data_IF_269134009264
#
_entry.id   IF_269134009264
#
_cell.length_a   1.000
_cell.length_b   1.000
_cell.length_c   1.000
_cell.angle_alpha   90.00
_cell.angle_beta   90.00
_cell.angle_gamma   90.00
#
_symmetry.space_group_name_H-M   'P 1'
#
loop_
_entity.id
_entity.type
_entity.pdbx_description
1 polymer ?
#
# COMPACT_ATOMS: atom_id res chain seq x y z
N UNK A 1 6.48 20.35 -6.35
CA UNK A 1 4.78 20.10 -7.08
C UNK A 1 5.47 19.95 -8.49
N UNK A 2 6.27 21.17 -9.04
CA UNK A 2 6.94 20.44 -10.30
C UNK A 2 8.46 20.47 -10.61
N UNK A 3 8.88 19.13 -10.46
CA UNK A 3 10.18 19.67 -11.23
C UNK A 3 10.81 18.66 -12.50
N UNK A 4 11.57 19.17 -13.31
CA UNK A 4 11.98 19.04 -14.68
C UNK A 4 10.70 18.63 -15.60
N UNK A 5 10.17 19.83 -15.83
CA UNK A 5 8.83 19.61 -16.33
C UNK A 5 8.68 19.45 -17.98
N UNK A 6 9.60 19.28 -18.67
CA UNK A 6 9.99 19.13 -19.79
C UNK A 6 10.90 17.95 -20.23
N UNK A 7 11.42 17.48 -18.79
CA UNK A 7 12.47 16.49 -18.89
C UNK A 7 11.52 15.17 -18.76
N UNK A 8 12.26 13.85 -19.35
CA UNK A 8 10.96 12.52 -19.34
C UNK A 8 11.66 11.96 -17.88
N UNK A 9 12.63 12.09 -17.37
CA UNK A 9 13.17 11.13 -16.22
C UNK A 9 12.21 11.48 -14.70
N UNK A 10 11.97 10.80 -13.81
CA UNK A 10 11.66 10.50 -13.05
C UNK A 10 10.06 10.00 -12.64
N UNK A 11 9.08 10.41 -11.40
CA UNK A 11 7.57 10.20 -11.47
C UNK A 11 7.36 11.10 -11.41
N UNK A 12 5.69 11.09 -11.38
CA UNK A 12 4.15 12.08 -10.97
C UNK A 12 3.30 11.30 -10.79
N UNK A 13 3.18 11.94 -9.48
CA UNK A 13 1.81 11.47 -8.91
C UNK A 13 0.16 11.80 -9.80
N UNK A 14 -0.35 10.90 -9.47
CA UNK A 14 -2.36 11.10 -10.17
C UNK A 14 -2.47 12.77 -10.52
N UNK A 15 -2.30 13.38 -8.89
CA UNK A 15 -3.12 14.60 -8.66
C UNK A 15 -1.96 15.79 -9.62
N UNK A 16 -0.83 15.16 -9.79
CA UNK A 16 0.34 16.24 -10.81
C UNK A 16 0.23 16.14 -12.26
N UNK A 17 -0.13 15.12 -12.55
CA UNK A 17 -0.63 14.45 -13.79
C UNK A 17 -1.79 15.01 -14.22
N UNK A 18 -2.79 15.36 -13.49
CA UNK A 18 -4.30 15.71 -13.88
C UNK A 18 -4.07 17.35 -13.74
N UNK A 19 -3.35 18.00 -12.84
CA UNK A 19 -3.22 19.45 -13.24
C UNK A 19 -2.54 19.56 -14.47
N UNK A 20 -1.95 19.26 -14.99
CA UNK A 20 -0.85 19.16 -16.47
C UNK A 20 -1.93 19.20 -17.17
N UNK A 21 -2.46 17.93 -17.48
CA UNK A 21 -3.74 18.12 -18.25
C UNK A 21 -4.66 19.27 -18.25
N UNK A 22 -5.17 19.77 -17.41
CA UNK A 22 -5.53 20.89 -16.97
C UNK A 22 -5.19 21.98 -17.42
N UNK A 23 -3.63 22.25 -17.01
CA UNK A 23 -2.90 23.95 -17.35
C UNK A 23 -2.50 23.02 -18.77
N UNK A 24 -2.94 22.56 -19.83
CA UNK A 24 -2.74 22.28 -20.74
C UNK A 24 -4.10 22.28 -21.99
N UNK A 25 -5.04 22.16 -21.28
CA UNK A 25 -6.21 22.42 -21.83
C UNK A 25 -6.55 23.78 -21.55
N UNK A 26 -6.16 24.61 -20.95
CA UNK A 26 -6.75 26.22 -20.64
C UNK A 26 -5.40 26.50 -21.40
N UNK A 27 -4.28 26.12 -21.29
CA UNK A 27 -3.09 26.51 -22.85
C UNK A 27 -3.82 26.95 -24.06
N UNK A 28 -4.53 25.49 -24.29
CA UNK A 28 -4.88 25.31 -25.86
C UNK A 28 -6.26 26.50 -26.07
N UNK A 29 -6.78 26.75 -25.11
CA UNK A 29 -7.79 27.37 -24.76
C UNK A 29 -7.36 29.08 -25.09
N UNK A 30 -6.76 29.22 -24.50
CA UNK A 30 -5.74 30.23 -24.40
C UNK A 30 -5.54 31.04 -25.91
N UNK A 31 -4.10 29.97 -26.23
CA UNK A 31 -3.79 30.12 -27.44
C UNK A 31 -4.87 30.64 -28.61
N UNK A 32 -6.21 29.63 -28.64
CA UNK A 32 -7.29 29.57 -29.69
C UNK A 32 -8.11 31.15 -28.97
N UNK A 33 -8.24 31.58 -28.18
CA UNK A 33 -8.52 32.84 -28.15
C UNK A 33 -7.93 34.04 -29.10
N UNK A 34 -6.25 33.78 -28.53
CA UNK A 34 -5.47 34.72 -29.29
C UNK A 34 -5.69 34.45 -30.54
N UNK A 35 -5.19 33.54 -31.28
CA UNK A 35 -5.89 33.70 -32.68
C UNK A 35 -6.70 34.19 -33.22
N UNK A 36 -8.07 33.78 -32.65
CA UNK A 36 -9.28 34.50 -33.11
C UNK A 36 -9.40 35.91 -32.84
N UNK A 37 -8.47 36.71 -31.80
CA UNK A 37 -8.40 38.55 -31.60
C UNK A 37 -7.37 38.61 -32.87
N UNK A 38 -6.22 38.00 -32.95
CA UNK A 38 -4.77 38.57 -33.46
C UNK A 38 -4.75 37.22 -34.05
N UNK A 39 -4.55 36.75 -35.89
CA UNK A 39 -4.38 36.03 -36.37
C UNK A 39 -2.78 35.45 -36.33
N UNK A 40 -2.18 34.33 -35.90
CA UNK A 40 -0.82 33.78 -35.57
C UNK A 40 -0.24 33.79 -36.69
N UNK A 41 1.07 33.36 -37.20
CA UNK A 41 1.21 32.65 -38.38
C UNK A 41 1.26 31.37 -37.83
N UNK A 42 1.81 30.54 -39.10
CA UNK A 42 1.71 29.06 -39.00
C UNK A 42 2.97 29.19 -38.46
N UNK A 43 4.19 29.49 -38.44
CA UNK A 43 5.22 29.08 -37.71
C UNK A 43 4.96 29.45 -36.31
N UNK A 44 4.53 30.46 -35.64
CA UNK A 44 4.10 30.90 -34.28
C UNK A 44 3.01 29.64 -33.57
N UNK A 45 1.90 29.29 -34.50
CA UNK A 45 1.55 28.36 -34.01
C UNK A 45 2.00 27.09 -33.77
N UNK A 46 2.61 26.42 -35.00
CA UNK A 46 3.35 25.24 -35.07
C UNK A 46 4.38 25.50 -33.74
N UNK A 47 5.23 26.53 -33.53
CA UNK A 47 5.85 26.20 -32.33
C UNK A 47 5.28 26.12 -30.89
N UNK A 48 4.13 26.95 -30.54
CA UNK A 48 3.68 26.65 -28.88
C UNK A 48 2.59 25.10 -29.53
N UNK A 49 1.99 24.82 -30.67
CA UNK A 49 1.86 23.57 -30.20
C UNK A 49 2.70 22.17 -29.97
N UNK A 50 4.09 22.07 -30.63
CA UNK A 50 4.79 21.42 -30.21
C UNK A 50 6.03 21.77 -29.08
N UNK A 51 5.45 22.76 -28.37
CA UNK A 51 5.97 22.92 -27.02
C UNK A 51 4.96 22.16 -26.24
N UNK A 52 4.07 22.68 -26.20
CA UNK A 52 2.70 22.23 -25.56
C UNK A 52 2.49 20.20 -25.39
N UNK A 53 2.58 20.17 -26.88
CA UNK A 53 2.72 18.41 -26.84
C UNK A 53 3.83 18.08 -26.06
N UNK A 54 5.39 19.15 -26.26
CA UNK A 54 6.39 17.71 -25.45
C UNK A 54 6.10 17.85 -24.32
N UNK A 55 5.62 19.06 -23.37
CA UNK A 55 5.26 19.32 -22.35
C UNK A 55 4.37 18.06 -21.66
N UNK A 56 3.00 17.71 -22.76
CA UNK A 56 1.57 16.76 -22.25
C UNK A 56 2.69 15.57 -22.18
N UNK A 57 3.01 15.20 -22.87
CA UNK A 57 4.04 13.80 -23.66
C UNK A 57 5.35 13.74 -22.24
N UNK A 58 6.27 14.69 -21.80
CA UNK A 58 6.96 14.34 -20.90
C UNK A 58 6.00 14.23 -19.23
N UNK A 59 5.06 14.50 -19.22
CA UNK A 59 4.03 14.49 -17.86
C UNK A 59 3.64 12.69 -17.83
N UNK A 60 3.16 12.65 -19.20
CA UNK A 60 2.20 11.48 -19.50
C UNK A 60 3.27 10.42 -19.25
N UNK A 61 4.73 10.13 -20.05
CA UNK A 61 6.17 8.97 -19.49
C UNK A 61 6.02 9.21 -18.19
N UNK A 62 6.60 10.57 -17.51
CA UNK A 62 6.61 10.31 -15.63
C UNK A 62 5.37 9.52 -15.22
N UNK A 63 4.49 9.77 -15.81
CA UNK A 63 3.28 9.21 -15.18
C UNK A 63 2.86 7.36 -15.33
N UNK A 64 3.33 7.28 -16.37
CA UNK A 64 3.89 5.68 -17.12
C UNK A 64 4.30 5.24 -16.05
N UNK A 65 5.22 6.14 -16.03
CA UNK A 65 6.70 5.81 -15.16
C UNK A 65 6.20 5.14 -13.63
N UNK A 66 5.50 5.86 -13.59
CA UNK A 66 4.86 6.29 -11.79
C UNK A 66 3.89 4.61 -11.79
N UNK A 67 3.73 3.50 -12.80
CA UNK A 67 2.20 2.67 -13.18
C UNK A 67 3.71 2.06 -13.19
N UNK A 68 5.05 1.68 -12.93
CA UNK A 68 6.19 0.90 -12.94
C UNK A 68 6.32 0.36 -14.68
N UNK A 69 5.63 0.88 -16.16
CA UNK A 69 5.67 0.91 -17.02
C UNK A 69 6.58 1.94 -17.85
N UNK A 70 6.72 1.53 -18.86
CA UNK A 70 7.90 2.02 -20.03
C UNK A 70 7.03 3.66 -20.62
N UNK A 71 7.85 4.40 -20.93
CA UNK A 71 7.40 5.70 -21.31
C UNK A 71 6.38 5.51 -22.85
N UNK A 72 6.69 4.12 -23.53
CA UNK A 72 6.03 3.92 -24.81
C UNK A 72 4.54 3.25 -24.83
N UNK A 73 4.13 3.36 -23.65
CA UNK A 73 2.54 2.81 -23.44
C UNK A 73 2.04 4.24 -23.36
N UNK A 74 2.54 5.27 -23.18
CA UNK A 74 2.06 6.45 -23.61
C UNK A 74 1.69 6.37 -25.22
N UNK A 75 1.63 6.04 -26.11
CA UNK A 75 1.70 5.44 -27.16
C UNK A 75 0.15 4.94 -27.90
N UNK A 76 -0.15 4.33 -26.38
CA UNK A 76 -0.96 3.04 -26.89
C UNK A 76 -2.61 3.95 -27.05
N UNK A 77 -3.94 3.64 -27.54
CA UNK A 77 -5.15 4.06 -27.68
C UNK A 77 -5.68 3.74 -26.24
N UNK A 78 -6.73 5.22 -25.90
CA UNK A 78 -7.27 4.51 -24.31
C UNK A 78 -6.10 4.83 -23.34
N UNK A 79 -4.60 4.21 -23.51
CA UNK A 79 -3.98 4.14 -22.07
C UNK A 79 -3.60 6.10 -22.15
N UNK A 80 -3.43 6.50 -22.92
CA UNK A 80 -2.90 8.23 -22.44
C UNK A 80 -4.80 8.70 -22.59
N UNK A 81 -5.52 9.62 -21.71
CA UNK A 81 -5.27 10.42 -20.72
C UNK A 81 -5.85 9.17 -19.46
N UNK A 82 -6.81 8.55 -19.77
CA UNK A 82 -7.68 7.80 -19.26
C UNK A 82 -6.85 6.94 -18.11
N UNK A 83 -6.89 5.94 -18.38
CA UNK A 83 -5.72 4.95 -17.79
C UNK A 83 -4.41 5.60 -16.47
N UNK A 84 -4.18 6.20 -17.12
CA UNK A 84 -3.17 7.12 -16.40
C UNK A 84 -3.69 7.85 -15.45
N UNK A 85 -4.63 8.24 -15.50
CA UNK A 85 -5.77 9.56 -14.64
C UNK A 85 -6.01 8.29 -13.35
N UNK A 86 -6.57 7.28 -13.80
CA UNK A 86 -7.69 6.25 -13.15
C UNK A 86 -6.83 5.90 -12.23
N UNK A 87 -5.66 4.82 -12.87
CA UNK A 87 -4.61 3.62 -11.68
C UNK A 87 -3.93 4.56 -10.71
N UNK A 88 -3.82 3.49 -9.95
CA UNK A 88 -2.66 4.05 -8.87
C UNK A 88 -1.21 3.59 -9.10
N UNK A 89 -0.60 4.41 -8.83
CA UNK A 89 1.07 4.08 -9.15
C UNK A 89 1.81 3.46 -7.91
N UNK A 90 3.12 2.89 -8.58
CA UNK A 90 3.68 1.32 -7.76
C UNK A 90 3.96 2.18 -6.55
N UNK A 91 3.83 1.01 -5.43
CA UNK A 91 4.48 1.62 -4.33
C UNK A 91 6.57 1.26 -3.92
N UNK A 92 6.06 2.63 -3.37
CA UNK A 92 8.15 2.56 -3.03
C UNK A 92 9.19 2.54 -3.99
N UNK A 93 9.88 2.59 -4.44
CA UNK A 93 11.00 3.08 -5.42
C UNK A 93 10.79 2.16 -6.66
N UNK A 94 10.79 2.69 -7.91
CA UNK A 94 11.33 1.68 -9.14
C UNK A 94 12.51 1.84 -9.51
N UNK A 95 12.28 1.54 -11.00
CA UNK A 95 13.38 1.70 -11.91
C UNK A 95 13.45 2.85 -12.35
N UNK A 96 12.11 3.86 -12.43
CA UNK A 96 12.32 5.52 -12.95
C UNK A 96 12.49 6.32 -11.49
N UNK A 97 12.31 5.87 -10.53
CA UNK A 97 12.92 6.73 -9.34
C UNK A 97 12.32 6.42 -8.39
N UNK A 98 12.28 7.16 -6.90
CA UNK A 98 11.44 7.47 -5.74
C UNK A 98 10.24 7.52 -5.77
N UNK A 99 9.28 7.27 -5.39
CA UNK A 99 7.46 7.13 -5.11
C UNK A 99 7.41 8.76 -4.88
N UNK A 100 7.02 9.13 -5.67
CA UNK A 100 6.11 10.85 -5.62
C UNK A 100 5.94 11.19 -3.90
N UNK A 101 4.47 9.77 -3.81
CA UNK A 101 4.32 9.96 -2.45
C UNK A 101 4.90 9.57 -1.27
N UNK A 102 6.01 8.92 -1.46
CA UNK A 102 7.03 8.22 -0.95
C UNK A 102 6.91 7.41 0.26
N UNK A 103 5.66 6.42 -0.20
CA UNK A 103 5.09 5.27 0.18
C UNK A 103 6.28 4.26 0.49
N UNK A 104 6.78 3.56 1.09
CA UNK A 104 7.58 3.09 1.10
C UNK A 104 7.03 1.30 1.16
N UNK A 105 7.78 0.91 -0.04
CA UNK A 105 7.40 -0.70 -0.20
C UNK A 105 8.49 -1.43 0.65
N UNK A 106 7.75 -2.15 1.95
CA UNK A 106 8.43 -2.55 3.17
C UNK A 106 9.20 -4.37 2.58
N UNK A 107 8.17 -5.01 1.16
CA UNK A 107 9.04 -6.30 1.00
C UNK A 107 10.60 -5.75 -0.54
N UNK A 108 10.60 -4.45 -0.79
CA UNK A 108 12.06 -4.95 -1.62
C UNK A 108 13.02 -4.05 -0.65
N UNK A 109 12.82 -3.38 0.29
CA UNK A 109 13.89 -2.39 1.26
C UNK A 109 15.03 -3.57 1.70
N UNK A 110 14.71 -4.95 2.04
CA UNK A 110 15.45 -5.84 2.67
C UNK A 110 16.52 -6.35 1.22
N UNK A 111 16.72 -5.66 0.10
CA UNK A 111 17.57 -6.60 -0.88
C UNK A 111 18.45 -5.41 -1.52
N UNK A 112 18.24 -3.97 -0.82
CA UNK A 112 19.48 -3.03 -0.96
C UNK A 112 20.39 -2.33 -0.21
N UNK A 113 21.71 -3.13 0.00
CA UNK A 113 22.70 -2.30 1.09
C UNK A 113 23.01 -1.42 0.00
N UNK A 114 23.05 0.11 0.11
CA UNK A 114 24.41 1.29 0.18
C UNK A 114 23.55 2.36 0.19
N UNK A 115 24.03 3.42 0.96
CA UNK A 115 24.15 4.67 0.81
C UNK A 115 22.61 4.99 1.31
N UNK A 116 22.52 5.50 2.71
CA UNK A 116 21.52 5.78 3.71
C UNK A 116 22.10 7.66 3.35
N UNK A 117 21.61 8.65 2.82
CA UNK A 117 21.20 9.40 3.69
C UNK A 117 19.52 9.53 4.14
N UNK A 118 19.97 9.49 5.75
CA UNK A 118 19.19 9.50 6.72
C UNK A 118 17.48 10.61 5.96
N UNK A 119 16.59 10.32 5.93
CA UNK A 119 15.44 11.34 5.86
C UNK A 119 15.30 11.84 7.26
N UNK A 120 14.68 13.39 7.55
CA UNK A 120 14.56 13.76 8.74
C UNK A 120 13.86 13.39 9.82
N UNK A 121 14.31 13.02 11.11
CA UNK A 121 13.76 12.60 12.00
C UNK A 121 12.37 12.69 12.26
N UNK A 122 12.01 11.58 11.49
CA UNK A 122 10.52 10.73 12.50
C UNK A 122 11.72 10.49 14.26
N UNK A 123 11.04 10.64 14.99
CA UNK A 123 11.77 10.81 16.42
C UNK A 123 11.98 9.08 16.31
N UNK A 124 13.27 8.94 16.22
CA UNK A 124 13.87 7.47 16.47
C UNK A 124 13.71 7.06 18.40
N UNK A 125 13.18 5.88 18.16
CA UNK A 125 12.94 5.12 19.27
C UNK A 125 14.35 4.73 20.10
N UNK A 126 14.64 5.31 20.81
CA UNK A 126 16.31 4.76 21.17
C UNK A 126 15.63 3.66 21.98
N UNK A 127 16.55 1.83 21.99
CA UNK A 127 16.04 1.42 22.87
C UNK A 127 17.57 1.40 24.12
N UNK A 128 16.91 2.14 25.26
CA UNK A 128 17.79 1.70 26.48
C UNK A 128 18.31 0.06 27.33
N UNK A 129 19.12 -0.59 27.00
CA UNK A 129 19.26 -1.80 27.82
C UNK A 129 19.60 -1.78 29.39
N UNK A 130 18.52 -2.14 30.03
CA UNK A 130 18.94 -1.81 31.82
C UNK A 130 18.22 -3.26 32.27
N UNK A 131 18.96 -4.45 32.20
CA UNK A 131 19.07 -5.17 32.84
C UNK A 131 18.13 -5.42 34.22
N UNK A 132 16.63 -5.86 34.66
CA UNK A 132 16.48 -6.34 36.00
C UNK A 132 15.59 -7.39 35.91
N UNK A 133 15.44 -8.19 36.80
CA UNK A 133 14.90 -9.19 37.33
C UNK A 133 13.55 -8.79 37.28
N UNK A 134 12.39 -9.73 37.32
CA UNK A 134 11.11 -9.78 37.77
C UNK A 134 10.35 -9.23 39.02
N UNK A 135 9.27 -9.05 38.29
CA UNK A 135 8.24 -8.64 39.19
C UNK A 135 8.21 -6.37 38.93
N UNK A 136 7.92 -5.99 37.71
CA UNK A 136 7.37 -4.70 37.66
C UNK A 136 7.15 -4.35 35.92
N UNK A 137 6.05 -4.35 35.80
CA UNK A 137 5.82 -3.56 34.72
C UNK A 137 5.65 -2.72 34.12
N UNK A 138 7.29 -2.41 32.99
CA UNK A 138 7.62 -1.49 33.06
C UNK A 138 6.96 -0.92 31.72
N UNK A 139 6.00 -0.07 31.54
CA UNK A 139 5.18 0.53 30.43
C UNK A 139 6.19 1.46 29.49
N UNK A 140 7.21 0.47 28.64
CA UNK A 140 8.50 1.10 27.85
C UNK A 140 7.86 1.15 25.89
N UNK A 141 7.04 -0.04 26.03
CA UNK A 141 6.69 -0.61 24.47
C UNK A 141 4.64 -0.09 24.55
N UNK A 142 3.96 -0.21 23.46
CA UNK A 142 2.96 0.31 23.69
C UNK A 142 2.20 -0.90 23.01
N UNK A 143 2.88 -2.16 22.95
CA UNK A 143 3.26 -3.50 22.79
C UNK A 143 3.10 -4.46 23.89
N UNK A 144 2.41 -5.84 24.56
CA UNK A 144 2.89 -6.84 25.22
C UNK A 144 3.49 -8.00 24.64
N UNK A 145 4.30 -8.84 24.25
CA UNK A 145 5.33 -9.87 24.05
C UNK A 145 5.46 -11.09 25.60
N UNK A 146 5.59 -12.37 24.74
CA UNK A 146 6.04 -13.29 25.51
C UNK A 146 7.67 -13.01 25.96
N UNK A 147 8.27 -14.03 26.86
CA UNK A 147 9.80 -13.48 27.07
C UNK A 147 10.74 -14.08 25.93
N UNK A 148 10.15 -14.90 24.86
CA UNK A 148 10.34 -15.43 24.10
C UNK A 148 10.75 -14.32 22.79
N UNK A 149 10.20 -13.05 22.56
CA UNK A 149 9.31 -12.44 21.77
C UNK A 149 8.47 -13.26 20.57
N UNK A 150 8.22 -14.39 20.33
CA UNK A 150 7.27 -14.76 19.96
C UNK A 150 5.79 -15.04 20.00
N UNK A 151 5.10 -14.58 20.44
CA UNK A 151 3.47 -13.92 20.83
C UNK A 151 3.33 -12.66 21.35
N UNK A 152 2.47 -12.12 20.45
CA UNK A 152 2.15 -10.75 20.89
C UNK A 152 1.17 -11.17 21.99
N UNK A 153 1.07 -10.34 23.09
CA UNK A 153 -0.09 -10.94 23.66
C UNK A 153 -1.40 -9.37 23.74
N UNK A 154 -0.97 -8.21 23.57
CA UNK A 154 -1.55 -7.21 24.32
C UNK A 154 -1.14 -5.88 22.78
N UNK A 155 -1.97 -5.32 22.10
CA UNK A 155 -1.14 -3.83 22.27
C UNK A 155 -2.33 -2.77 22.30
N UNK A 156 -1.59 -2.16 23.15
CA UNK A 156 -1.72 -0.93 24.21
C UNK A 156 -2.03 0.47 23.23
N UNK A 157 -1.76 1.39 22.40
CA UNK A 157 -1.54 2.21 21.74
C UNK A 157 -2.88 2.04 20.50
N UNK A 158 -4.38 2.62 21.16
CA UNK A 158 -5.08 2.29 20.41
C UNK A 158 -5.55 4.07 19.03
N UNK A 159 -4.61 4.47 19.36
CA UNK A 159 -4.41 5.85 18.53
C UNK A 159 -3.97 5.54 17.07
N UNK A 160 -2.93 4.70 17.20
CA UNK A 160 -1.91 4.47 15.92
C UNK A 160 -2.49 4.21 14.39
N UNK A 161 -2.13 4.82 14.11
CA UNK A 161 -3.10 5.12 12.51
C UNK A 161 -2.01 3.49 11.53
N UNK A 162 -0.87 3.07 11.74
CA UNK A 162 -0.24 2.74 10.90
C UNK A 162 0.63 1.40 11.99
N UNK A 163 0.61 0.01 11.61
CA UNK A 163 1.33 -0.51 12.65
C UNK A 163 2.31 -1.34 11.52
N UNK A 164 3.51 -1.66 11.76
CA UNK A 164 4.50 -2.12 10.92
C UNK A 164 5.77 -2.80 11.92
N UNK A 165 5.31 -4.59 11.73
CA UNK A 165 5.76 -5.54 12.59
C UNK A 165 7.24 -5.82 12.56
N UNK A 166 7.64 -5.41 10.57
CA UNK A 166 8.84 -5.55 10.42
C UNK A 166 10.33 -4.55 10.55
N UNK A 167 9.42 -3.28 10.48
CA UNK A 167 10.50 -2.04 11.41
C UNK A 167 10.97 -2.37 12.78
N UNK A 168 10.10 -3.15 13.32
CA UNK A 168 10.12 -3.26 14.74
C UNK A 168 11.09 -4.58 15.50
N UNK A 169 12.38 -4.18 15.70
CA UNK A 169 13.19 -5.79 16.01
C UNK A 169 12.72 -7.28 16.91
N UNK A 170 11.62 -6.53 18.09
CA UNK A 170 10.87 -7.43 18.46
C UNK A 170 9.60 -8.15 18.10
N UNK A 171 8.67 -7.30 17.50
CA UNK A 171 7.90 -7.38 16.44
C UNK A 171 7.92 -8.72 14.97
N UNK A 172 8.68 -8.06 15.06
CA UNK A 172 9.71 -9.28 13.36
C UNK A 172 9.78 -10.77 13.82
N UNK A 173 9.88 -11.13 15.30
CA UNK A 173 10.05 -11.94 15.42
C UNK A 173 8.78 -12.69 15.78
N UNK A 174 7.89 -11.96 16.18
CA UNK A 174 5.96 -12.58 16.47
C UNK A 174 6.11 -13.69 14.98
N UNK A 175 5.57 -14.72 15.58
CA UNK A 175 5.13 -15.54 15.28
C UNK A 175 3.90 -16.22 15.48
N UNK A 176 3.14 -15.43 16.89
CA UNK A 176 1.79 -15.62 16.86
C UNK A 176 0.98 -14.50 17.55
N UNK A 177 0.22 -14.30 16.90
CA UNK A 177 -0.77 -12.90 17.39
C UNK A 177 -1.96 -13.31 18.36
N UNK A 178 -1.84 -13.10 19.40
CA UNK A 178 -2.81 -13.59 20.61
C UNK A 178 -4.08 -12.92 20.44
N UNK A 179 -5.26 -13.73 21.09
CA UNK A 179 -6.83 -13.23 20.73
C UNK A 179 -6.75 -11.66 21.69
N UNK A 180 -7.47 -10.69 20.66
CA UNK A 180 -8.10 -9.36 20.91
C UNK A 180 -6.67 -8.46 20.73
N UNK A 181 -5.58 -9.19 20.25
CA UNK A 181 -4.65 -7.98 20.42
C UNK A 181 -4.33 -6.62 20.14
N UNK A 182 -4.97 -6.09 19.00
CA UNK A 182 -5.39 -4.92 18.21
C UNK A 182 -6.97 -4.68 18.25
N UNK A 183 -7.92 -4.90 19.53
CA UNK A 183 -8.98 -4.39 19.83
C UNK A 183 -9.20 -3.03 19.82
N UNK A 184 -9.79 -2.57 19.57
CA UNK A 184 -10.58 -1.15 19.64
C UNK A 184 -9.42 -0.10 18.80
N UNK A 185 -8.42 -0.85 18.41
CA UNK A 185 -7.00 0.14 17.19
C UNK A 185 -8.27 1.12 16.10
N UNK A 186 -9.08 1.54 16.57
CA UNK A 186 -10.23 2.54 15.19
C UNK A 186 -9.45 3.15 14.74
N UNK A 187 -8.33 4.14 15.03
CA UNK A 187 -7.57 4.55 13.91
C UNK A 187 -6.48 3.55 12.91
N UNK A 188 -6.37 2.11 13.18
CA UNK A 188 -5.12 2.31 12.57
C UNK A 188 -5.99 1.42 11.03
N UNK A 189 -5.08 2.41 9.77
CA UNK A 189 -5.12 2.21 8.64
C UNK A 189 -5.17 0.72 7.72
N UNK A 190 -3.28 0.55 8.17
CA UNK A 190 -3.10 -0.72 7.81
C UNK A 190 -2.10 -1.22 8.59
N UNK A 191 -1.60 -2.68 8.24
CA UNK A 191 -1.38 -3.20 9.75
C UNK A 191 -0.23 -4.21 8.33
N UNK A 192 1.43 -4.08 8.80
CA UNK A 192 2.46 -4.87 7.94
C UNK A 192 2.48 -5.91 9.01
N UNK A 193 2.62 -7.25 8.83
CA UNK A 193 3.00 -8.57 9.85
C UNK A 193 4.34 -8.97 10.00
N UNK A 194 4.98 -9.39 10.33
CA UNK A 194 5.76 -10.25 10.37
C UNK A 194 5.98 -11.25 9.28
N UNK A 195 7.02 -11.20 8.52
CA UNK A 195 7.66 -12.69 7.65
C UNK A 195 7.33 -13.88 8.60
N UNK A 196 7.54 -14.01 9.54
CA UNK A 196 7.54 -15.02 10.53
C UNK A 196 6.06 -15.19 11.28
N UNK A 197 4.97 -14.40 10.71
CA UNK A 197 3.44 -15.05 11.39
C UNK A 197 3.15 -16.04 11.14
N UNK A 198 2.74 -17.02 11.58
CA UNK A 198 2.11 -18.33 11.28
C UNK A 198 0.85 -18.45 12.43
N UNK A 199 0.18 -17.99 13.08
CA UNK A 199 -0.72 -18.15 13.68
C UNK A 199 -1.49 -16.84 14.16
N UNK A 200 -3.09 -16.51 14.25
CA UNK A 200 -3.65 -15.57 14.04
C UNK A 200 -4.70 -15.95 15.02
N UNK A 201 -4.92 -15.57 16.39
CA UNK A 201 -5.58 -15.97 17.39
C UNK A 201 -7.10 -14.96 16.76
N UNK A 202 -8.67 -15.42 17.43
CA UNK A 202 -9.69 -15.18 17.47
C UNK A 202 -9.67 -14.03 18.19
N UNK A 203 -10.55 -12.96 17.30
CA UNK A 203 -10.62 -11.47 17.54
C UNK A 203 -9.85 -10.72 17.72
N UNK A 204 -8.37 -10.65 16.37
CA UNK A 204 -6.95 -9.98 17.06
C UNK A 204 -7.14 -8.69 16.74
N UNK A 205 -7.96 -8.64 15.56
CA UNK A 205 -8.72 -6.91 14.66
C UNK A 205 -9.83 -6.81 14.85
N UNK A 206 -10.32 -7.34 16.24
CA UNK A 206 -12.43 -6.49 16.29
C UNK A 206 -12.12 -4.79 16.49
N UNK A 207 -13.25 -4.55 16.07
CA UNK A 207 -13.23 -2.73 16.51
C UNK A 207 -12.06 -1.87 15.33
N UNK A 208 -11.50 -2.85 14.57
CA UNK A 208 -10.55 -1.85 13.49
C UNK A 208 -11.31 -1.24 12.79
N UNK A 209 -12.00 -0.31 12.62
CA UNK A 209 -13.05 0.76 11.60
C UNK A 209 -12.24 1.13 10.80
N UNK A 210 -11.14 1.14 10.62
CA UNK A 210 -10.64 2.41 8.89
C UNK A 210 -9.87 1.36 8.95
N UNK A 211 -9.73 -0.49 8.63
CA UNK A 211 -8.49 -0.90 8.37
C UNK A 211 -9.83 -1.48 7.01
N UNK A 212 -9.23 -1.00 6.07
CA UNK A 212 -10.05 -1.37 4.54
C UNK A 212 -9.04 -2.68 3.98
N UNK A 213 -7.82 -2.74 4.12
CA UNK A 213 -7.35 -4.02 3.45
C UNK A 213 -6.12 -4.43 4.46
N UNK A 214 -6.23 -5.82 4.12
CA UNK A 214 -5.25 -6.62 5.23
C UNK A 214 -4.66 -7.57 4.48
N UNK A 215 -3.08 -7.54 4.32
CA UNK A 215 -2.41 -8.85 3.50
C UNK A 215 -1.70 -9.82 4.35
N UNK A 216 -2.13 -10.93 5.16
CA UNK A 216 -1.15 -12.34 5.40
C UNK A 216 0.03 -12.33 4.60
N UNK A 217 0.92 -12.61 5.26
CA UNK A 217 2.27 -13.04 4.50
C UNK A 217 2.05 -14.88 4.79
N UNK A 218 3.26 -15.73 3.32
CA UNK A 218 3.20 -16.56 2.98
C UNK A 218 3.16 -17.64 3.85
N UNK A 219 3.68 -17.30 5.16
CA UNK A 219 3.84 -18.67 6.29
C UNK A 219 2.58 -18.17 7.04
N UNK A 220 1.50 -17.70 6.94
CA UNK A 220 0.67 -17.59 7.33
C UNK A 220 -0.46 -19.22 7.27
N UNK A 221 -0.33 -20.16 8.49
CA UNK A 221 -0.57 -21.27 8.82
C UNK A 221 -2.28 -21.42 9.07
N UNK A 222 -2.58 -20.51 9.80
CA UNK A 222 -3.67 -20.25 10.56
C UNK A 222 -4.44 -18.90 10.95
N UNK A 223 -5.84 -18.66 10.95
CA UNK A 223 -6.47 -17.68 10.90
C UNK A 223 -7.63 -18.44 12.29
N UNK A 224 -7.61 -17.75 13.35
CA UNK A 224 -8.68 -17.48 14.07
C UNK A 224 -9.84 -17.39 13.77
N UNK A 225 -11.27 -17.60 14.45
CA UNK A 225 -12.29 -17.28 14.49
C UNK A 225 -12.85 -15.46 14.73
N UNK A 226 -13.38 -15.53 13.26
CA UNK A 226 -13.70 -13.82 13.65
C UNK A 226 -12.91 -12.56 13.77
N UNK A 227 -11.37 -13.00 13.23
CA UNK A 227 -10.39 -12.13 13.00
C UNK A 227 -10.96 -10.90 13.20
N UNK A 228 -11.70 -10.11 12.48
CA UNK A 228 -12.22 -9.24 12.19
C UNK A 228 -13.14 -8.24 12.74
N UNK A 229 -14.17 -9.34 13.53
CA UNK A 229 -15.50 -9.35 14.38
C UNK A 229 -15.96 -8.63 13.97
N UNK A 230 -16.71 -7.50 14.36
CA UNK A 230 -17.49 -6.83 13.02
C UNK A 230 -17.38 -5.84 12.57
N UNK A 231 -16.10 -5.10 12.20
CA UNK A 231 -15.47 -4.68 10.82
C UNK A 231 -14.51 -5.41 9.98
N UNK A 232 -14.97 -6.23 9.20
CA UNK A 232 -14.36 -6.62 8.13
C UNK A 232 -14.18 -5.64 7.25
N UNK A 233 -12.55 -5.59 6.46
CA UNK A 233 -11.66 -5.07 5.24
C UNK A 233 -12.83 -5.00 4.02
N UNK A 234 -12.36 -4.10 3.36
CA UNK A 234 -13.15 -4.51 1.94
C UNK A 234 -12.31 -5.52 1.06
N UNK A 235 -11.33 -5.32 1.58
CA UNK A 235 -10.28 -7.04 0.55
C UNK A 235 -8.87 -7.51 1.24
N UNK A 236 -9.08 -8.91 1.67
CA UNK A 236 -7.98 -9.89 2.09
C UNK A 236 -7.12 -10.17 0.91
N UNK A 237 -5.38 -10.09 1.42
CA UNK A 237 -4.68 -10.44 0.40
C UNK A 237 -3.86 -11.68 0.88
N UNK A 238 -4.09 -12.84 0.56
CA UNK A 238 -3.09 -13.78 1.42
C UNK A 238 -2.13 -14.37 0.43
N UNK A 239 -0.46 -14.38 0.92
CA UNK A 239 0.08 -14.71 0.05
C UNK A 239 0.85 -16.05 0.49
N UNK A 240 0.24 -17.10 0.82
CA UNK A 240 0.26 -18.07 1.41
C UNK A 240 -0.12 -19.33 -0.02
N UNK A 241 0.83 -20.06 -0.44
CA UNK A 241 0.55 -21.14 -1.69
C UNK A 241 -0.64 -22.21 -0.82
N UNK A 242 -0.99 -22.43 0.61
CA UNK A 242 -1.45 -23.44 0.96
C UNK A 242 -2.63 -22.26 1.50
N UNK A 243 -4.49 -23.06 1.34
CA UNK A 243 -4.59 -21.98 2.24
C UNK A 243 -4.81 -22.39 3.83
N UNK A 244 -4.21 -20.99 4.50
CA UNK A 244 -4.32 -21.09 5.73
C UNK A 244 -5.61 -22.19 6.67
N UNK A 245 -5.42 -22.75 7.52
CA UNK A 245 -6.72 -23.72 8.72
C UNK A 245 -7.68 -22.37 9.10
N UNK A 246 -8.55 -22.23 8.87
CA UNK A 246 -9.63 -20.73 9.18
C UNK A 246 -10.39 -21.86 10.24
N UNK A 247 -10.70 -21.15 11.15
CA UNK A 247 -11.30 -21.51 12.44
C UNK A 247 -12.91 -21.26 12.58
N UNK A 248 -13.12 -20.68 11.72
CA UNK A 248 -14.52 -20.26 11.74
C UNK A 248 -14.85 -19.44 10.36
N UNK A 249 -15.19 -18.28 10.41
CA UNK A 249 -15.53 -17.11 10.10
C UNK A 249 -14.78 -15.90 9.53
N UNK A 250 -14.28 -15.00 8.97
CA UNK A 250 -13.39 -14.10 8.84
C UNK A 250 -14.16 -12.79 9.92
N UNK A 251 -15.11 -12.94 9.88
CA UNK A 251 -15.99 -11.77 10.48
C UNK A 251 -17.83 -12.05 11.10
N UNK A 252 -18.04 -11.58 11.93
CA UNK A 252 -19.31 -11.56 12.08
C UNK A 252 -20.35 -10.90 11.47
N UNK A 253 -19.61 -10.07 10.70
CA UNK A 253 -20.23 -9.43 9.41
C UNK A 253 -19.32 -9.11 8.07
N UNK A 254 -19.25 -10.16 7.02
CA UNK A 254 -18.41 -9.73 6.52
C UNK A 254 -18.97 -9.47 4.91
N UNK A 255 -20.14 -8.43 4.57
CA UNK A 255 -21.22 -7.86 4.04
C UNK A 255 -20.08 -7.38 3.21
N UNK A 256 -19.46 -6.25 3.61
CA UNK A 256 -17.98 -4.93 3.19
C UNK A 256 -16.90 -6.12 2.46
N UNK A 257 -17.12 -7.39 2.73
CA UNK A 257 -15.63 -7.70 2.10
C UNK A 257 -16.43 -7.87 0.40
N UNK A 258 -15.38 -7.47 -0.12
CA UNK A 258 -15.41 -7.68 -1.67
C UNK A 258 -14.55 -8.64 -2.69
N UNK A 259 -13.84 -9.20 -2.28
CA UNK A 259 -12.13 -9.74 -2.50
C UNK A 259 -11.21 -10.26 -1.88
N UNK A 260 -11.01 -11.16 -2.02
CA UNK A 260 -10.02 -12.13 -1.37
C UNK A 260 -9.04 -12.17 -2.73
N UNK A 261 -7.78 -11.92 -2.06
CA UNK A 261 -6.76 -12.05 -3.25
C UNK A 261 -5.73 -13.18 -2.69
N UNK A 262 -5.34 -14.20 -3.78
CA UNK A 262 -4.52 -15.10 -3.43
C UNK A 262 -3.39 -15.33 -4.85
N UNK A 263 -2.55 -16.03 -4.93
CA UNK A 263 -1.53 -16.00 -6.26
C UNK A 263 -2.37 -17.33 -7.07
N UNK A 264 -2.49 -16.35 -8.43
CA UNK A 264 -3.50 -16.62 -9.17
C UNK A 264 -3.62 -18.09 -9.40
N UNK A 265 -2.09 -19.06 -9.35
CA UNK A 265 -1.64 -20.41 -9.18
C UNK A 265 -2.49 -21.24 -8.28
N UNK A 266 -3.06 -20.67 -7.26
CA UNK A 266 -3.69 -21.31 -6.00
C UNK A 266 -5.42 -21.16 -6.17
N UNK A 267 -5.69 -20.26 -6.64
CA UNK A 267 -7.08 -19.37 -6.71
C UNK A 267 -8.39 -21.11 -6.81
N UNK A 268 -8.07 -21.77 -7.60
CA UNK A 268 -9.23 -23.13 -7.45
C UNK A 268 -9.28 -23.64 -5.89
N UNK A 269 -7.77 -23.76 -5.65
CA UNK A 269 -7.42 -24.44 -4.46
C UNK A 269 -7.93 -23.96 -3.54
N UNK A 270 -7.62 -22.72 -3.31
CA UNK A 270 -9.03 -21.78 -2.20
C UNK A 270 -10.34 -22.00 -2.09
N UNK A 271 -10.75 -21.34 -3.38
CA UNK A 271 -11.99 -21.77 -3.56
C UNK A 271 -12.89 -23.35 -3.17
N UNK A 272 -12.28 -24.82 -2.85
CA UNK A 272 -12.34 -25.72 -2.73
C UNK A 272 -11.93 -26.38 -1.31
N UNK A 273 -11.50 -25.42 -0.85
CA UNK A 273 -10.68 -25.47 0.62
C UNK A 273 -11.77 -25.53 1.67
N UNK A 274 -11.50 -26.29 2.45
CA UNK A 274 -12.66 -26.20 3.91
C UNK A 274 -12.28 -25.23 4.91
N UNK A 275 -13.78 -24.31 5.15
CA UNK A 275 -14.33 -23.31 5.56
C UNK A 275 -13.92 -21.89 4.26
N UNK A 276 -12.90 -22.07 3.55
CA UNK A 276 -12.77 -21.32 2.28
C UNK A 276 -13.69 -21.26 1.65
N UNK A 277 -14.74 -21.92 1.28
CA UNK A 277 -15.74 -22.15 0.47
C UNK A 277 -16.93 -21.09 0.59
N UNK A 278 -17.36 -20.65 1.87
CA UNK A 278 -18.28 -19.94 1.82
C UNK A 278 -17.92 -17.75 0.94
N UNK A 279 -16.73 -18.46 1.15
CA UNK A 279 -15.75 -17.10 0.16
C UNK A 279 -15.52 -17.37 -1.37
N UNK A 280 -15.83 -18.38 -1.76
CA UNK A 280 -15.40 -19.14 -2.98
C UNK A 280 -15.74 -18.52 -4.00
N UNK A 281 -16.84 -17.35 -4.00
CA UNK A 281 -17.35 -16.19 -5.24
C UNK A 281 -16.87 -14.89 -5.46
N UNK A 282 -15.58 -14.12 -4.21
CA UNK A 282 -15.12 -13.30 -3.91
C UNK A 282 -13.78 -13.54 -3.54
N UNK A 283 -13.04 -15.08 -4.06
CA UNK A 283 -11.69 -15.31 -4.15
C UNK A 283 -11.32 -15.14 -5.70
N UNK A 284 -10.06 -14.32 -5.69
CA UNK A 284 -9.83 -13.92 -7.20
C UNK A 284 -8.10 -13.84 -7.12
N UNK A 285 -7.55 -13.86 -8.17
CA UNK A 285 -6.45 -13.94 -8.51
C UNK A 285 -5.66 -12.72 -8.55
N UNK A 286 -4.27 -12.53 -8.09
CA UNK A 286 -3.57 -11.01 -8.38
C UNK A 286 -2.13 -11.41 -9.16
#
# INVERSE_FOLDING_TARGET
MFKNIFLFEGRIRRTEFGLSIIIDYFALIFLGVIDAVVTLGIVIKFLFFTLLFWFILAQSVKRSHDLGQSGWYVLLPFYNPFFLLFSEGVLGKNEYGEDPKKRVNFFNASTSSSSILQPPLVRAYQPIAEDISEGSTSCRYHFVVTKDDTVLKKWLDTEVGSINMLADPILNKVSIIGRDVFYGCNKLIYIIFSEHLNFISDFALDDCEHLHSVTFPSKCLQIGNCIFGKNCPESITLEAEEPPILDGYLAYNDEKLKAIYVPIEFVEKYRIARAWDKYADIIQGH
#
